data_IF_051802134886
#
_entry.id   IF_051802134886
#
_cell.length_a   1.000
_cell.length_b   1.000
_cell.length_c   1.000
_cell.angle_alpha   90.00
_cell.angle_beta   90.00
_cell.angle_gamma   90.00
#
_symmetry.space_group_name_H-M   'P 1'
#
loop_
_entity.id
_entity.type
_entity.pdbx_description
1 polymer ?
2 non-polymer ?
3 non-polymer ?
4 non-polymer ?
5 non-polymer ?
6 water ?
#
# COMPACT_ATOMS: atom_id res chain seq x y z
N UNK A 1 -9.81 -16.46 23.14
CA UNK A 1 -8.82 -17.33 23.78
C UNK A 1 -7.43 -16.88 23.32
N UNK A 2 -6.46 -16.79 24.23
CA UNK A 2 -5.18 -16.23 23.83
C UNK A 2 -4.04 -17.24 23.80
N UNK A 3 -3.20 -17.11 22.79
CA UNK A 3 -2.04 -17.97 22.62
C UNK A 3 -0.79 -17.16 22.31
N UNK A 4 0.35 -17.77 22.60
CA UNK A 4 1.64 -17.28 22.16
C UNK A 4 2.33 -18.46 21.48
N UNK A 5 2.86 -18.25 20.29
CA UNK A 5 3.44 -19.34 19.49
C UNK A 5 4.89 -19.03 19.13
N UNK A 6 5.72 -20.06 19.06
CA UNK A 6 7.05 -19.90 18.47
C UNK A 6 6.93 -20.42 17.05
N UNK A 7 7.01 -21.72 16.89
CA UNK A 7 6.76 -22.31 15.57
C UNK A 7 5.31 -22.71 15.47
N UNK A 8 4.60 -21.99 14.63
CA UNK A 8 3.20 -22.27 14.41
C UNK A 8 3.08 -23.54 13.56
N UNK A 9 2.74 -24.64 14.21
CA UNK A 9 2.57 -25.91 13.53
C UNK A 9 1.20 -25.99 12.91
N UNK A 10 0.95 -27.04 12.13
CA UNK A 10 -0.40 -27.28 11.60
C UNK A 10 -1.40 -27.60 12.73
N UNK A 11 -0.91 -28.25 13.78
CA UNK A 11 -1.77 -28.55 14.93
C UNK A 11 -2.21 -27.24 15.59
N UNK A 12 -1.26 -26.32 15.78
CA UNK A 12 -1.56 -25.00 16.30
C UNK A 12 -2.64 -24.32 15.48
N UNK A 13 -2.45 -24.33 14.16
CA UNK A 13 -3.38 -23.71 13.22
C UNK A 13 -4.78 -24.31 13.38
N UNK A 14 -4.87 -25.62 13.57
CA UNK A 14 -6.19 -26.26 13.68
C UNK A 14 -6.89 -25.89 15.00
N UNK A 15 -6.09 -25.66 16.05
CA UNK A 15 -6.62 -25.29 17.37
C UNK A 15 -7.28 -23.92 17.36
N UNK A 16 -6.88 -23.06 16.41
CA UNK A 16 -7.37 -21.68 16.37
C UNK A 16 -8.76 -21.54 15.78
N UNK A 17 -9.56 -20.66 16.39
CA UNK A 17 -10.85 -20.27 15.85
C UNK A 17 -10.91 -18.75 15.85
N UNK A 18 -11.73 -18.17 14.98
CA UNK A 18 -11.96 -16.72 14.94
C UNK A 18 -12.21 -16.10 16.33
N UNK A 19 -11.67 -14.90 16.53
CA UNK A 19 -11.80 -14.21 17.79
C UNK A 19 -10.64 -14.46 18.71
N UNK A 20 -9.89 -15.54 18.46
CA UNK A 20 -8.72 -15.83 19.27
C UNK A 20 -7.66 -14.75 19.12
N UNK A 21 -6.95 -14.46 20.21
CA UNK A 21 -5.89 -13.47 20.21
C UNK A 21 -4.57 -14.25 20.19
N UNK A 22 -3.65 -13.80 19.34
CA UNK A 22 -2.42 -14.53 19.11
C UNK A 22 -1.24 -13.59 19.17
N UNK A 23 -0.18 -14.02 19.86
CA UNK A 23 1.12 -13.36 19.83
C UNK A 23 2.14 -14.28 19.15
N UNK A 24 2.99 -13.71 18.30
CA UNK A 24 3.94 -14.51 17.54
C UNK A 24 5.38 -14.25 17.95
N UNK A 25 6.14 -15.32 18.11
CA UNK A 25 7.60 -15.24 18.18
C UNK A 25 8.24 -16.05 17.07
N UNK A 26 9.35 -15.57 16.55
CA UNK A 26 10.05 -16.33 15.54
C UNK A 26 10.02 -15.71 14.16
N UNK A 27 10.00 -16.57 13.15
CA UNK A 27 10.28 -16.15 11.79
C UNK A 27 9.00 -15.83 11.02
N UNK A 28 8.97 -14.65 10.41
CA UNK A 28 7.91 -14.29 9.46
C UNK A 28 8.56 -13.65 8.24
N UNK A 29 7.88 -13.71 7.11
CA UNK A 29 8.34 -13.09 5.86
C UNK A 29 7.33 -12.05 5.41
N UNK A 30 7.79 -10.89 4.93
CA UNK A 30 6.84 -9.99 4.30
C UNK A 30 6.63 -10.38 2.85
N UNK A 31 5.39 -10.31 2.39
CA UNK A 31 5.05 -10.53 0.99
C UNK A 31 3.77 -9.77 0.61
N UNK A 32 3.92 -8.73 -0.20
CA UNK A 32 2.77 -8.02 -0.74
C UNK A 32 2.51 -8.51 -2.15
N UNK A 33 1.87 -7.70 -2.97
CA UNK A 33 1.28 -8.22 -4.21
C UNK A 33 2.36 -8.59 -5.21
N UNK A 34 3.30 -7.66 -5.43
CA UNK A 34 4.29 -7.85 -6.47
C UNK A 34 5.14 -9.04 -6.11
N UNK A 35 5.45 -9.21 -4.83
CA UNK A 35 6.27 -10.34 -4.39
C UNK A 35 5.48 -11.65 -4.51
N UNK A 36 4.17 -11.59 -4.26
CA UNK A 36 3.32 -12.75 -4.48
C UNK A 36 3.41 -13.18 -5.95
N UNK A 37 3.24 -12.21 -6.85
CA UNK A 37 3.25 -12.46 -8.28
C UNK A 37 4.60 -13.04 -8.72
N UNK A 38 5.69 -12.45 -8.24
CA UNK A 38 7.00 -12.95 -8.59
C UNK A 38 7.22 -14.38 -8.13
N UNK A 39 6.86 -14.65 -6.87
CA UNK A 39 7.05 -15.97 -6.29
C UNK A 39 6.24 -17.02 -7.04
N UNK A 40 5.04 -16.64 -7.45
CA UNK A 40 4.15 -17.54 -8.17
C UNK A 40 4.74 -17.92 -9.52
N UNK A 41 5.26 -16.92 -10.23
CA UNK A 41 5.82 -17.11 -11.56
C UNK A 41 7.07 -18.03 -11.49
N UNK A 42 7.88 -17.82 -10.47
CA UNK A 42 9.07 -18.63 -10.24
C UNK A 42 8.73 -20.10 -10.00
N UNK A 43 7.81 -20.33 -9.07
CA UNK A 43 7.40 -21.69 -8.70
C UNK A 43 6.67 -22.38 -9.85
N UNK A 44 5.95 -21.61 -10.66
CA UNK A 44 5.35 -22.15 -11.87
C UNK A 44 6.43 -22.65 -12.83
N UNK A 45 7.57 -21.97 -12.84
CA UNK A 45 8.67 -22.33 -13.74
C UNK A 45 9.57 -23.40 -13.11
N UNK A 46 9.13 -23.98 -12.00
CA UNK A 46 9.89 -25.00 -11.27
C UNK A 46 11.24 -24.49 -10.75
N UNK A 47 11.35 -23.18 -10.59
CA UNK A 47 12.53 -22.58 -9.97
C UNK A 47 12.48 -22.72 -8.44
N UNK A 48 13.65 -22.69 -7.81
CA UNK A 48 13.74 -22.70 -6.35
C UNK A 48 13.71 -21.26 -5.83
N UNK A 49 13.10 -21.06 -4.67
CA UNK A 49 13.10 -19.74 -4.04
C UNK A 49 14.36 -19.65 -3.18
N UNK A 50 14.88 -18.43 -2.94
CA UNK A 50 16.08 -18.34 -2.11
C UNK A 50 15.75 -18.39 -0.60
N UNK A 51 14.51 -18.77 -0.30
CA UNK A 51 14.02 -18.93 1.07
C UNK A 51 12.91 -20.01 1.12
N UNK A 52 12.65 -20.52 2.31
CA UNK A 52 11.72 -21.62 2.47
C UNK A 52 10.40 -21.12 3.07
N UNK A 53 9.34 -21.20 2.28
CA UNK A 53 8.02 -20.75 2.69
C UNK A 53 7.16 -21.90 3.20
N UNK A 54 7.70 -23.11 3.20
CA UNK A 54 6.92 -24.25 3.66
C UNK A 54 6.47 -24.13 5.11
N UNK A 55 5.16 -24.16 5.31
CA UNK A 55 4.54 -23.98 6.63
C UNK A 55 4.97 -22.68 7.30
N UNK A 56 5.32 -21.68 6.48
CA UNK A 56 5.76 -20.40 6.99
C UNK A 56 4.64 -19.41 7.20
N UNK A 57 4.99 -18.28 7.80
CA UNK A 57 4.05 -17.19 8.01
C UNK A 57 4.42 -16.00 7.15
N UNK A 58 3.48 -15.49 6.36
CA UNK A 58 3.76 -14.27 5.60
C UNK A 58 3.01 -13.07 6.17
N UNK A 59 3.51 -11.89 5.87
CA UNK A 59 2.97 -10.69 6.45
C UNK A 59 2.73 -9.67 5.34
N UNK A 60 1.46 -9.35 5.09
CA UNK A 60 1.13 -8.27 4.18
C UNK A 60 1.59 -6.94 4.79
N UNK A 61 2.80 -6.53 4.43
CA UNK A 61 3.40 -5.28 4.93
C UNK A 61 4.43 -4.74 3.96
N UNK A 62 4.67 -3.43 4.06
CA UNK A 62 5.66 -2.76 3.24
C UNK A 62 6.63 -2.06 4.17
N UNK A 63 7.59 -2.81 4.72
CA UNK A 63 8.46 -2.29 5.79
C UNK A 63 9.44 -1.26 5.27
N UNK A 64 9.80 -0.30 6.12
CA UNK A 64 10.99 0.53 5.91
C UNK A 64 12.10 0.07 6.84
N UNK A 65 13.28 -0.18 6.28
CA UNK A 65 14.43 -0.64 7.04
C UNK A 65 15.56 0.37 6.92
N UNK A 66 16.45 0.42 7.90
CA UNK A 66 17.65 1.24 7.79
C UNK A 66 18.87 0.42 8.19
N UNK A 67 20.01 0.78 7.61
CA UNK A 67 21.25 0.12 7.94
C UNK A 67 21.88 0.78 9.16
N UNK A 68 22.13 -0.02 10.18
CA UNK A 68 22.87 0.41 11.37
C UNK A 68 24.05 -0.56 11.49
N UNK A 69 25.26 -0.01 11.41
CA UNK A 69 26.47 -0.80 11.17
C UNK A 69 26.32 -1.43 9.79
N UNK A 70 26.54 -2.73 9.68
CA UNK A 70 26.37 -3.44 8.41
C UNK A 70 25.13 -4.33 8.49
N UNK A 71 24.18 -3.91 9.34
CA UNK A 71 22.97 -4.68 9.58
C UNK A 71 21.66 -3.88 9.54
N UNK A 72 20.62 -4.55 9.06
CA UNK A 72 19.29 -3.94 8.92
C UNK A 72 18.54 -3.75 10.23
N UNK A 73 18.01 -2.56 10.44
CA UNK A 73 17.09 -2.33 11.55
C UNK A 73 15.74 -1.83 11.01
N UNK A 74 14.66 -2.32 11.61
CA UNK A 74 13.30 -1.96 11.17
C UNK A 74 12.80 -0.65 11.75
N UNK A 75 12.43 0.26 10.84
CA UNK A 75 11.90 1.57 11.18
C UNK A 75 10.37 1.58 11.37
N UNK A 76 9.67 0.90 10.45
CA UNK A 76 8.21 0.87 10.43
C UNK A 76 7.72 -0.39 9.70
N UNK A 77 6.66 -1.01 10.21
CA UNK A 77 6.14 -2.23 9.55
C UNK A 77 4.68 -2.56 9.93
N UNK A 78 3.75 -1.70 9.52
CA UNK A 78 2.33 -1.98 9.76
C UNK A 78 1.71 -2.89 8.70
N UNK A 79 0.56 -3.52 9.02
CA UNK A 79 -0.11 -4.36 8.03
C UNK A 79 -0.76 -3.53 6.94
N UNK A 80 -0.75 -4.02 5.71
CA UNK A 80 -1.39 -3.35 4.59
C UNK A 80 -2.61 -4.15 4.18
N UNK A 81 -3.49 -3.51 3.40
CA UNK A 81 -4.78 -4.09 3.00
C UNK A 81 -4.67 -5.41 2.22
N UNK A 82 -5.11 -6.49 2.87
CA UNK A 82 -4.92 -7.83 2.37
C UNK A 82 -5.71 -8.16 1.09
N UNK A 83 -6.78 -7.42 0.81
CA UNK A 83 -7.59 -7.71 -0.38
C UNK A 83 -6.83 -7.51 -1.71
N UNK A 84 -5.74 -6.75 -1.68
CA UNK A 84 -4.85 -6.62 -2.84
C UNK A 84 -4.35 -7.99 -3.33
N UNK A 85 -4.34 -8.97 -2.42
CA UNK A 85 -3.82 -10.30 -2.72
C UNK A 85 -4.90 -11.32 -3.01
N UNK A 86 -6.16 -10.86 -3.09
CA UNK A 86 -7.32 -11.75 -3.29
C UNK A 86 -7.25 -12.58 -4.57
N UNK A 87 -6.76 -11.98 -5.64
CA UNK A 87 -6.68 -12.67 -6.93
C UNK A 87 -5.65 -13.79 -6.94
N UNK A 88 -4.65 -13.70 -6.05
CA UNK A 88 -3.51 -14.64 -6.09
C UNK A 88 -3.30 -15.48 -4.85
N UNK A 89 -4.02 -15.23 -3.75
CA UNK A 89 -3.67 -15.91 -2.50
C UNK A 89 -3.90 -17.41 -2.56
N UNK A 90 -4.95 -17.83 -3.24
CA UNK A 90 -5.22 -19.26 -3.38
C UNK A 90 -4.04 -20.01 -4.05
N UNK A 91 -3.62 -19.54 -5.22
CA UNK A 91 -2.50 -20.15 -5.93
C UNK A 91 -1.20 -20.05 -5.10
N UNK A 92 -0.96 -18.89 -4.51
CA UNK A 92 0.20 -18.70 -3.64
C UNK A 92 0.25 -19.76 -2.55
N UNK A 93 -0.89 -20.04 -1.92
CA UNK A 93 -0.94 -21.03 -0.85
C UNK A 93 -0.65 -22.43 -1.40
N UNK A 94 -1.25 -22.77 -2.53
CA UNK A 94 -1.09 -24.09 -3.09
C UNK A 94 0.36 -24.37 -3.53
N UNK A 95 1.06 -23.34 -3.97
CA UNK A 95 2.44 -23.49 -4.43
C UNK A 95 3.50 -23.43 -3.32
N UNK A 96 3.16 -22.85 -2.17
CA UNK A 96 4.13 -22.57 -1.12
C UNK A 96 3.89 -23.40 0.14
N UNK A 97 2.63 -23.76 0.37
CA UNK A 97 2.22 -24.43 1.60
C UNK A 97 2.49 -23.59 2.89
N UNK A 98 2.32 -22.26 2.79
CA UNK A 98 2.37 -21.40 3.97
C UNK A 98 1.30 -21.80 4.98
N UNK A 99 1.53 -21.48 6.25
CA UNK A 99 0.59 -21.85 7.32
C UNK A 99 -0.26 -20.69 7.85
N UNK A 100 0.21 -19.46 7.68
CA UNK A 100 -0.52 -18.31 8.19
C UNK A 100 -0.24 -17.06 7.38
N UNK A 101 -1.21 -16.16 7.39
CA UNK A 101 -1.13 -14.89 6.70
C UNK A 101 -1.43 -13.79 7.72
N UNK A 102 -0.57 -12.78 7.83
CA UNK A 102 -0.87 -11.65 8.71
C UNK A 102 -1.12 -10.41 7.86
N UNK A 103 -2.22 -9.71 8.11
CA UNK A 103 -2.52 -8.49 7.37
C UNK A 103 -3.60 -7.62 7.99
N UNK A 104 -4.26 -6.83 7.16
CA UNK A 104 -5.36 -5.97 7.60
C UNK A 104 -6.56 -6.05 6.66
N UNK A 105 -7.77 -5.97 7.24
CA UNK A 105 -8.99 -5.84 6.46
C UNK A 105 -9.62 -7.15 6.03
N UNK A 106 -8.86 -8.23 6.10
CA UNK A 106 -9.39 -9.53 5.72
C UNK A 106 -9.30 -9.80 4.24
N UNK A 107 -9.72 -11.00 3.83
CA UNK A 107 -9.65 -11.41 2.43
C UNK A 107 -10.96 -12.10 2.03
N UNK A 108 -11.16 -12.33 0.74
CA UNK A 108 -12.44 -12.83 0.25
C UNK A 108 -12.84 -14.18 0.87
N UNK A 109 -14.15 -14.36 1.03
CA UNK A 109 -14.72 -15.55 1.66
C UNK A 109 -14.41 -16.83 0.89
N UNK A 110 -14.18 -16.70 -0.41
CA UNK A 110 -13.83 -17.85 -1.24
C UNK A 110 -12.51 -18.56 -0.82
N UNK A 111 -11.65 -17.89 -0.05
CA UNK A 111 -10.39 -18.53 0.37
C UNK A 111 -10.59 -19.44 1.59
N UNK A 112 -11.77 -19.36 2.20
CA UNK A 112 -12.08 -20.21 3.35
C UNK A 112 -11.92 -21.69 3.01
N UNK A 113 -12.35 -22.07 1.80
CA UNK A 113 -12.16 -23.45 1.34
C UNK A 113 -10.66 -23.81 1.32
N UNK A 114 -9.82 -22.92 0.80
CA UNK A 114 -8.38 -23.17 0.77
C UNK A 114 -7.75 -23.20 2.17
N UNK A 115 -8.15 -22.26 3.03
CA UNK A 115 -7.64 -22.19 4.39
C UNK A 115 -7.97 -23.48 5.13
N UNK A 116 -9.15 -24.01 4.86
CA UNK A 116 -9.64 -25.21 5.54
C UNK A 116 -8.92 -26.46 5.04
N UNK A 117 -8.80 -26.55 3.71
CA UNK A 117 -8.16 -27.69 3.06
C UNK A 117 -6.66 -27.75 3.34
N UNK A 118 -6.00 -26.59 3.33
CA UNK A 118 -4.55 -26.56 3.46
C UNK A 118 -4.06 -26.27 4.89
N UNK A 119 -4.98 -25.85 5.76
CA UNK A 119 -4.59 -25.46 7.10
C UNK A 119 -3.88 -24.12 7.14
N UNK A 120 -4.62 -23.05 6.86
CA UNK A 120 -4.08 -21.70 6.94
C UNK A 120 -5.02 -20.86 7.82
N UNK A 121 -4.43 -19.95 8.57
CA UNK A 121 -5.21 -19.03 9.37
C UNK A 121 -4.84 -17.61 8.95
N UNK A 122 -5.85 -16.74 8.84
CA UNK A 122 -5.64 -15.33 8.55
C UNK A 122 -5.72 -14.51 9.84
N UNK A 123 -4.65 -13.76 10.12
CA UNK A 123 -4.56 -13.01 11.36
C UNK A 123 -4.54 -11.51 11.10
N UNK A 124 -5.48 -10.79 11.71
CA UNK A 124 -5.51 -9.34 11.58
C UNK A 124 -4.51 -8.70 12.55
N UNK A 125 -3.66 -7.84 12.02
CA UNK A 125 -2.65 -7.12 12.80
C UNK A 125 -3.14 -5.70 13.05
N UNK A 126 -2.67 -5.06 14.13
CA UNK A 126 -3.12 -3.69 14.40
C UNK A 126 -2.72 -2.70 13.31
N UNK A 127 -3.68 -1.89 12.88
CA UNK A 127 -3.40 -0.86 11.90
C UNK A 127 -3.05 0.42 12.63
N UNK A 128 -2.57 1.41 11.89
CA UNK A 128 -2.28 2.73 12.46
C UNK A 128 -1.14 2.82 13.46
N UNK A 129 -0.25 1.83 13.49
CA UNK A 129 0.93 1.93 14.34
C UNK A 129 2.15 1.22 13.74
N UNK A 130 2.44 1.58 12.48
CA UNK A 130 3.54 0.99 11.73
C UNK A 130 4.89 1.13 12.43
N UNK A 131 5.19 2.33 12.94
CA UNK A 131 6.46 2.58 13.64
C UNK A 131 6.58 1.78 14.93
N UNK A 132 5.47 1.67 15.65
CA UNK A 132 5.42 0.93 16.90
C UNK A 132 5.65 -0.55 16.75
N UNK A 133 5.11 -1.14 15.69
CA UNK A 133 5.24 -2.57 15.46
C UNK A 133 6.68 -2.95 15.08
N UNK A 134 7.42 -1.98 14.55
CA UNK A 134 8.83 -2.19 14.25
C UNK A 134 9.56 -2.69 15.49
N UNK A 135 9.12 -2.28 16.68
CA UNK A 135 9.77 -2.71 17.92
C UNK A 135 9.65 -4.20 18.20
N UNK A 136 8.62 -4.83 17.65
CA UNK A 136 8.47 -6.27 17.76
C UNK A 136 9.47 -7.02 16.88
N UNK A 137 10.08 -6.31 15.94
CA UNK A 137 11.06 -6.93 15.07
C UNK A 137 12.39 -7.01 15.82
N UNK A 138 12.76 -8.21 16.24
CA UNK A 138 13.97 -8.40 17.05
C UNK A 138 15.20 -8.51 16.16
N UNK A 139 15.04 -9.04 14.95
CA UNK A 139 16.16 -9.17 14.01
C UNK A 139 15.71 -9.22 12.56
N UNK A 140 16.39 -8.46 11.69
CA UNK A 140 16.18 -8.60 10.25
C UNK A 140 17.23 -9.56 9.67
N UNK A 141 16.83 -10.81 9.44
CA UNK A 141 17.71 -11.87 8.95
C UNK A 141 18.17 -11.66 7.51
N UNK A 142 17.27 -11.23 6.62
CA UNK A 142 17.53 -11.20 5.19
C UNK A 142 16.49 -10.42 4.38
N UNK A 143 16.90 -9.93 3.23
CA UNK A 143 15.98 -9.38 2.25
C UNK A 143 16.20 -10.08 0.91
N UNK A 144 15.11 -10.31 0.18
CA UNK A 144 15.22 -10.86 -1.17
C UNK A 144 14.54 -9.97 -2.19
N UNK A 145 15.01 -10.01 -3.42
CA UNK A 145 14.39 -9.28 -4.54
C UNK A 145 14.41 -7.78 -4.35
N UNK A 146 15.31 -7.30 -3.49
CA UNK A 146 15.37 -5.87 -3.16
C UNK A 146 15.63 -5.00 -4.36
N UNK A 147 16.58 -5.44 -5.17
CA UNK A 147 16.95 -4.69 -6.35
C UNK A 147 15.81 -4.60 -7.36
N UNK A 148 15.10 -5.69 -7.58
CA UNK A 148 13.98 -5.67 -8.51
C UNK A 148 12.76 -4.95 -7.90
N UNK A 149 12.40 -5.27 -6.66
CA UNK A 149 11.10 -4.81 -6.13
C UNK A 149 11.15 -3.52 -5.33
N UNK A 150 12.31 -3.16 -4.79
CA UNK A 150 12.40 -1.99 -3.94
C UNK A 150 12.09 -2.38 -2.51
N UNK A 151 12.48 -1.53 -1.56
CA UNK A 151 12.43 -1.89 -0.14
C UNK A 151 11.08 -2.40 0.38
N UNK A 152 10.00 -1.60 0.26
CA UNK A 152 8.79 -2.14 0.90
C UNK A 152 8.12 -3.29 0.15
N UNK A 153 8.44 -3.48 -1.13
CA UNK A 153 7.82 -4.56 -1.87
C UNK A 153 8.64 -5.85 -1.82
N UNK A 154 9.93 -5.72 -1.44
CA UNK A 154 10.84 -6.86 -1.34
C UNK A 154 10.40 -7.82 -0.26
N UNK A 155 10.86 -9.06 -0.33
CA UNK A 155 10.54 -10.04 0.70
C UNK A 155 11.58 -9.96 1.82
N UNK A 156 11.15 -9.47 2.99
CA UNK A 156 12.00 -9.38 4.18
C UNK A 156 11.76 -10.55 5.13
N UNK A 157 12.83 -11.24 5.51
CA UNK A 157 12.82 -12.33 6.49
C UNK A 157 13.14 -11.80 7.90
N UNK A 158 12.20 -12.00 8.83
CA UNK A 158 12.25 -11.36 10.14
C UNK A 158 12.14 -12.32 11.32
N UNK A 159 12.83 -11.97 12.40
CA UNK A 159 12.57 -12.57 13.72
C UNK A 159 11.75 -11.55 14.50
N UNK A 160 10.57 -11.94 14.93
CA UNK A 160 9.72 -11.00 15.68
C UNK A 160 9.58 -11.48 17.10
N UNK A 161 9.48 -10.53 18.02
CA UNK A 161 9.25 -10.88 19.40
C UNK A 161 7.95 -10.33 19.97
N UNK A 162 7.19 -11.22 20.59
CA UNK A 162 5.85 -10.93 21.06
C UNK A 162 5.10 -10.03 20.08
N UNK A 163 4.97 -10.50 18.84
CA UNK A 163 4.26 -9.77 17.80
C UNK A 163 2.74 -9.99 17.91
N UNK A 164 2.04 -8.90 18.19
CA UNK A 164 0.61 -8.93 18.43
C UNK A 164 0.11 -7.69 19.17
N UNK A 165 -1.16 -7.70 19.61
CA UNK A 165 -2.10 -8.82 19.44
C UNK A 165 -2.52 -9.00 18.00
N UNK A 166 -2.54 -10.24 17.54
CA UNK A 166 -3.08 -10.52 16.23
C UNK A 166 -4.40 -11.21 16.51
N UNK A 167 -5.46 -10.87 15.79
CA UNK A 167 -6.72 -11.51 16.08
C UNK A 167 -7.02 -12.43 14.92
N UNK A 168 -7.39 -13.67 15.25
CA UNK A 168 -7.76 -14.64 14.23
C UNK A 168 -9.01 -14.15 13.52
N UNK A 169 -8.86 -13.67 12.28
CA UNK A 169 -9.96 -13.04 11.57
C UNK A 169 -10.63 -13.98 10.57
N UNK A 170 -9.88 -14.98 10.11
CA UNK A 170 -10.39 -16.05 9.25
C UNK A 170 -9.66 -17.30 9.68
N UNK A 171 -10.38 -18.35 10.06
CA UNK A 171 -9.69 -19.55 10.54
C UNK A 171 -9.70 -20.69 9.51
N UNK A 172 -9.24 -21.86 9.92
CA UNK A 172 -9.20 -23.01 9.01
C UNK A 172 -10.45 -23.88 9.17
N UNK A 173 -11.54 -23.28 9.65
CA UNK A 173 -12.78 -24.02 9.91
C UNK A 173 -14.00 -23.38 9.29
N UNK A 174 -13.79 -22.53 8.28
CA UNK A 174 -14.91 -21.95 7.55
C UNK A 174 -15.46 -20.66 8.11
N UNK A 175 -14.80 -20.10 9.11
CA UNK A 175 -15.28 -18.88 9.74
C UNK A 175 -14.51 -17.64 9.29
N UNK A 176 -15.23 -16.54 9.15
CA UNK A 176 -14.62 -15.24 8.87
C UNK A 176 -15.37 -14.19 9.66
N UNK A 177 -14.65 -13.43 10.47
CA UNK A 177 -15.26 -12.37 11.26
C UNK A 177 -15.88 -11.29 10.38
N UNK A 178 -15.51 -11.28 9.09
CA UNK A 178 -15.97 -10.25 8.16
C UNK A 178 -17.31 -10.63 7.51
N UNK A 179 -17.80 -11.82 7.82
CA UNK A 179 -19.05 -12.30 7.23
C UNK A 179 -20.14 -12.47 8.28
N UNK B 1 -3.16 19.85 -26.45
CA UNK B 1 -2.74 21.13 -25.89
C UNK B 1 -1.88 20.92 -24.64
N UNK B 2 -0.88 21.77 -24.44
CA UNK B 2 0.01 21.65 -23.29
C UNK B 2 -0.24 22.76 -22.29
N UNK B 3 -0.22 22.44 -21.00
CA UNK B 3 -0.41 23.44 -19.94
C UNK B 3 0.55 23.28 -18.78
N UNK B 4 0.76 24.38 -18.06
CA UNK B 4 1.50 24.35 -16.81
C UNK B 4 0.64 25.01 -15.75
N UNK B 5 0.54 24.38 -14.59
CA UNK B 5 -0.39 24.84 -13.58
C UNK B 5 0.25 25.17 -12.25
N UNK B 6 -0.30 26.19 -11.62
CA UNK B 6 0.08 26.62 -10.30
C UNK B 6 -0.93 26.12 -9.27
N UNK B 7 -2.01 26.87 -9.12
CA UNK B 7 -3.18 26.40 -8.38
C UNK B 7 -4.13 25.90 -9.45
N UNK B 8 -4.39 24.60 -9.48
CA UNK B 8 -5.31 24.05 -10.47
C UNK B 8 -6.76 24.40 -10.11
N UNK B 9 -7.36 25.33 -10.84
CA UNK B 9 -8.74 25.72 -10.55
C UNK B 9 -9.73 24.77 -11.18
N UNK B 10 -11.00 24.91 -10.79
CA UNK B 10 -12.08 24.15 -11.40
C UNK B 10 -12.28 24.54 -12.87
N UNK B 11 -11.99 25.80 -13.20
CA UNK B 11 -12.07 26.24 -14.60
C UNK B 11 -11.03 25.50 -15.42
N UNK B 12 -9.82 25.40 -14.89
CA UNK B 12 -8.73 24.65 -15.51
C UNK B 12 -9.12 23.20 -15.76
N UNK B 13 -9.67 22.57 -14.74
CA UNK B 13 -10.06 21.17 -14.80
C UNK B 13 -11.00 20.90 -15.96
N UNK B 14 -12.00 21.77 -16.10
CA UNK B 14 -13.03 21.60 -17.14
C UNK B 14 -12.48 21.88 -18.54
N UNK B 15 -11.49 22.76 -18.58
CA UNK B 15 -10.80 23.15 -19.80
C UNK B 15 -9.97 21.98 -20.36
N UNK B 16 -9.53 21.08 -19.50
CA UNK B 16 -8.64 20.01 -19.94
C UNK B 16 -9.42 18.95 -20.69
N UNK B 17 -8.83 18.46 -21.77
CA UNK B 17 -9.39 17.39 -22.55
C UNK B 17 -8.36 16.26 -22.59
N UNK B 18 -8.85 15.03 -22.71
CA UNK B 18 -7.99 13.87 -22.81
C UNK B 18 -6.90 14.08 -23.87
N UNK B 19 -5.68 13.65 -23.58
CA UNK B 19 -4.59 13.81 -24.52
C UNK B 19 -3.79 15.07 -24.27
N UNK B 20 -4.35 15.99 -23.50
CA UNK B 20 -3.62 17.22 -23.16
C UNK B 20 -2.42 16.86 -22.30
N UNK B 21 -1.33 17.59 -22.47
CA UNK B 21 -0.10 17.35 -21.72
C UNK B 21 -0.01 18.37 -20.60
N UNK B 22 0.37 17.93 -19.40
CA UNK B 22 0.35 18.83 -18.24
C UNK B 22 1.61 18.78 -17.41
N UNK B 23 2.06 19.95 -17.01
CA UNK B 23 3.16 20.10 -16.08
C UNK B 23 2.64 20.80 -14.81
N UNK B 24 3.09 20.35 -13.64
CA UNK B 24 2.61 20.94 -12.39
C UNK B 24 3.70 21.68 -11.63
N UNK B 25 3.37 22.86 -11.14
CA UNK B 25 4.19 23.56 -10.17
C UNK B 25 3.36 23.79 -8.92
N UNK B 26 3.98 23.74 -7.76
CA UNK B 26 3.25 24.04 -6.56
C UNK B 26 3.02 22.80 -5.72
N UNK B 27 1.87 22.78 -5.06
CA UNK B 27 1.61 21.82 -4.01
C UNK B 27 0.88 20.60 -4.51
N UNK B 28 1.42 19.42 -4.16
CA UNK B 28 0.75 18.15 -4.38
C UNK B 28 0.85 17.31 -3.09
N UNK B 29 -0.07 16.36 -2.92
CA UNK B 29 -0.07 15.47 -1.76
C UNK B 29 0.02 14.05 -2.21
N UNK B 30 0.83 13.23 -1.54
CA UNK B 30 0.81 11.80 -1.83
C UNK B 30 -0.25 11.12 -0.99
N UNK B 31 -1.00 10.23 -1.63
CA UNK B 31 -1.99 9.39 -0.97
C UNK B 31 -2.20 8.16 -1.81
N UNK B 32 -1.80 7.01 -1.31
CA UNK B 32 -2.27 5.79 -1.94
C UNK B 32 -3.17 5.01 -0.96
N UNK B 33 -3.01 3.69 -0.89
CA UNK B 33 -4.03 2.84 -0.31
C UNK B 33 -4.39 3.11 1.15
N UNK B 34 -3.40 3.10 2.02
CA UNK B 34 -3.67 3.19 3.45
C UNK B 34 -4.10 4.60 3.85
N UNK B 35 -3.55 5.60 3.17
CA UNK B 35 -3.89 6.99 3.45
C UNK B 35 -5.29 7.32 2.99
N UNK B 36 -5.70 6.73 1.87
CA UNK B 36 -7.08 6.90 1.38
C UNK B 36 -8.01 6.42 2.47
N UNK B 37 -7.78 5.20 2.95
CA UNK B 37 -8.62 4.62 3.98
C UNK B 37 -8.63 5.48 5.23
N UNK B 38 -7.46 5.89 5.71
CA UNK B 38 -7.40 6.71 6.91
C UNK B 38 -8.11 8.04 6.72
N UNK B 39 -7.92 8.69 5.56
CA UNK B 39 -8.57 9.97 5.31
C UNK B 39 -10.10 9.82 5.26
N UNK B 40 -10.57 8.75 4.65
CA UNK B 40 -11.98 8.52 4.50
C UNK B 40 -12.62 8.32 5.87
N UNK B 41 -12.00 7.49 6.72
CA UNK B 41 -12.56 7.21 8.04
C UNK B 41 -12.57 8.45 8.92
N UNK B 42 -11.51 9.27 8.87
CA UNK B 42 -11.51 10.49 9.67
C UNK B 42 -12.64 11.43 9.26
N UNK B 43 -12.69 11.75 7.97
CA UNK B 43 -13.70 12.65 7.43
C UNK B 43 -15.13 12.05 7.51
N UNK B 44 -15.22 10.71 7.45
CA UNK B 44 -16.50 10.01 7.64
C UNK B 44 -17.07 10.31 9.02
N UNK B 45 -16.18 10.30 10.02
CA UNK B 45 -16.53 10.51 11.41
C UNK B 45 -16.52 12.00 11.77
N UNK B 46 -16.47 12.84 10.74
CA UNK B 46 -16.46 14.29 10.90
C UNK B 46 -15.23 14.85 11.66
N UNK B 47 -14.11 14.12 11.68
CA UNK B 47 -12.85 14.68 12.21
C UNK B 47 -12.19 15.61 11.19
N UNK B 48 -11.45 16.61 11.65
CA UNK B 48 -10.72 17.47 10.72
C UNK B 48 -9.31 16.95 10.44
N UNK B 49 -8.87 17.12 9.19
CA UNK B 49 -7.53 16.71 8.80
C UNK B 49 -6.55 17.79 9.12
N UNK B 50 -5.28 17.42 9.36
CA UNK B 50 -4.29 18.47 9.64
C UNK B 50 -3.82 19.18 8.37
N UNK B 51 -4.53 18.93 7.26
CA UNK B 51 -4.20 19.59 6.00
C UNK B 51 -5.46 19.71 5.14
N UNK B 52 -5.43 20.62 4.20
CA UNK B 52 -6.60 20.94 3.39
C UNK B 52 -6.49 20.32 2.02
N UNK B 53 -7.40 19.37 1.73
CA UNK B 53 -7.39 18.69 0.45
C UNK B 53 -8.37 19.31 -0.53
N UNK B 54 -9.06 20.36 -0.11
CA UNK B 54 -10.04 21.00 -0.99
C UNK B 54 -9.38 21.56 -2.24
N UNK B 55 -9.86 21.12 -3.41
CA UNK B 55 -9.27 21.48 -4.71
C UNK B 55 -7.75 21.14 -4.82
N UNK B 56 -7.31 20.15 -4.05
CA UNK B 56 -5.91 19.74 -4.08
C UNK B 56 -5.65 18.70 -5.14
N UNK B 57 -4.36 18.42 -5.36
CA UNK B 57 -3.95 17.38 -6.28
C UNK B 57 -3.35 16.24 -5.47
N UNK B 58 -3.84 15.03 -5.65
CA UNK B 58 -3.17 13.94 -4.96
C UNK B 58 -2.40 13.09 -5.98
N UNK B 59 -1.38 12.42 -5.47
CA UNK B 59 -0.50 11.62 -6.29
C UNK B 59 -0.45 10.24 -5.71
N UNK B 60 -1.01 9.28 -6.45
CA UNK B 60 -0.88 7.88 -6.06
C UNK B 60 0.59 7.47 -6.16
N UNK B 61 1.33 7.57 -5.07
CA UNK B 61 2.75 7.20 -5.08
C UNK B 61 3.21 6.81 -3.68
N UNK B 62 4.31 6.07 -3.62
CA UNK B 62 4.90 5.64 -2.36
C UNK B 62 6.34 6.12 -2.32
N UNK B 63 6.52 7.40 -1.94
CA UNK B 63 7.84 8.00 -2.09
C UNK B 63 8.87 7.41 -1.16
N UNK B 64 10.11 7.42 -1.61
CA UNK B 64 11.24 7.15 -0.73
C UNK B 64 11.88 8.49 -0.37
N UNK B 65 12.01 8.74 0.92
CA UNK B 65 12.60 9.98 1.41
C UNK B 65 13.82 9.69 2.29
N UNK B 66 14.74 10.63 2.36
CA UNK B 66 15.82 10.53 3.31
C UNK B 66 15.98 11.87 4.01
N UNK B 67 16.41 11.84 5.27
CA UNK B 67 16.67 13.09 5.99
C UNK B 67 18.10 13.53 5.70
N UNK B 68 18.25 14.75 5.19
CA UNK B 68 19.57 15.36 5.00
C UNK B 68 19.63 16.70 5.71
N UNK B 69 20.47 16.79 6.75
CA UNK B 69 20.50 17.93 7.67
C UNK B 69 19.14 18.17 8.37
N UNK B 70 18.61 17.11 8.99
CA UNK B 70 17.35 17.16 9.73
C UNK B 70 16.17 17.65 8.84
N UNK B 71 16.31 17.47 7.53
CA UNK B 71 15.25 17.83 6.59
C UNK B 71 15.06 16.75 5.51
N UNK B 72 13.81 16.52 5.12
CA UNK B 72 13.45 15.51 4.12
C UNK B 72 13.80 15.90 2.69
N UNK B 73 14.48 15.01 1.98
CA UNK B 73 14.65 15.18 0.53
C UNK B 73 14.12 13.94 -0.17
N UNK B 74 13.47 14.14 -1.31
CA UNK B 74 12.88 13.02 -2.05
C UNK B 74 13.90 12.29 -2.90
N UNK B 75 14.06 11.00 -2.63
CA UNK B 75 14.97 10.17 -3.38
C UNK B 75 14.28 9.60 -4.61
N UNK B 76 13.07 9.08 -4.42
CA UNK B 76 12.35 8.41 -5.49
C UNK B 76 10.82 8.48 -5.29
N UNK B 77 10.09 8.77 -6.36
CA UNK B 77 8.64 8.89 -6.27
C UNK B 77 7.97 8.55 -7.62
N UNK B 78 8.02 7.28 -7.99
CA UNK B 78 7.34 6.85 -9.20
C UNK B 78 5.87 6.63 -8.90
N UNK B 79 5.04 6.60 -9.96
CA UNK B 79 3.60 6.41 -9.81
C UNK B 79 3.20 5.00 -9.39
N UNK B 80 2.13 4.91 -8.61
CA UNK B 80 1.58 3.64 -8.15
C UNK B 80 0.38 3.31 -9.03
N UNK B 81 0.11 2.02 -9.20
CA UNK B 81 -1.01 1.55 -10.01
C UNK B 81 -2.33 2.06 -9.38
N UNK B 82 -3.00 2.96 -10.08
CA UNK B 82 -4.13 3.69 -9.52
C UNK B 82 -5.37 2.82 -9.29
N UNK B 83 -5.45 1.71 -10.02
CA UNK B 83 -6.61 0.84 -9.93
C UNK B 83 -6.74 0.25 -8.53
N UNK B 84 -5.62 0.21 -7.80
CA UNK B 84 -5.65 -0.19 -6.41
C UNK B 84 -6.64 0.65 -5.58
N UNK B 85 -6.91 1.88 -6.04
CA UNK B 85 -7.77 2.80 -5.31
C UNK B 85 -9.20 2.87 -5.88
N UNK B 86 -9.52 1.99 -6.82
CA UNK B 86 -10.81 1.98 -7.50
C UNK B 86 -11.98 1.85 -6.53
N UNK B 87 -11.81 1.07 -5.47
CA UNK B 87 -12.89 0.82 -4.50
C UNK B 87 -13.27 2.03 -3.63
N UNK B 88 -12.32 2.93 -3.42
CA UNK B 88 -12.48 4.01 -2.45
C UNK B 88 -12.39 5.42 -3.05
N UNK B 89 -12.04 5.53 -4.33
CA UNK B 89 -11.81 6.86 -4.90
C UNK B 89 -13.08 7.70 -4.99
N UNK B 90 -14.20 7.08 -5.35
CA UNK B 90 -15.47 7.82 -5.41
C UNK B 90 -15.79 8.50 -4.08
N UNK B 91 -15.75 7.71 -3.01
CA UNK B 91 -15.97 8.23 -1.68
C UNK B 91 -14.93 9.27 -1.28
N UNK B 92 -13.67 9.01 -1.63
CA UNK B 92 -12.57 9.93 -1.34
C UNK B 92 -12.85 11.32 -1.90
N UNK B 93 -13.28 11.35 -3.16
CA UNK B 93 -13.56 12.61 -3.86
C UNK B 93 -14.73 13.35 -3.21
N UNK B 94 -15.81 12.63 -2.90
CA UNK B 94 -17.03 13.21 -2.31
C UNK B 94 -16.72 13.80 -0.93
N UNK B 95 -15.78 13.20 -0.21
CA UNK B 95 -15.38 13.71 1.09
C UNK B 95 -14.35 14.85 1.03
N UNK B 96 -13.61 14.97 -0.08
CA UNK B 96 -12.51 15.94 -0.11
C UNK B 96 -12.69 17.10 -1.10
N UNK B 97 -13.36 16.84 -2.23
CA UNK B 97 -13.41 17.79 -3.36
C UNK B 97 -11.99 18.11 -3.90
N UNK B 98 -11.13 17.08 -3.97
CA UNK B 98 -9.87 17.23 -4.67
C UNK B 98 -10.15 17.57 -6.14
N UNK B 99 -9.18 18.18 -6.83
CA UNK B 99 -9.32 18.55 -8.24
C UNK B 99 -8.56 17.63 -9.20
N UNK B 100 -7.55 16.91 -8.72
CA UNK B 100 -6.83 16.04 -9.64
C UNK B 100 -6.18 14.86 -8.96
N UNK B 101 -6.03 13.80 -9.75
CA UNK B 101 -5.39 12.57 -9.32
C UNK B 101 -4.25 12.25 -10.25
N UNK B 102 -3.06 12.03 -9.71
CA UNK B 102 -1.96 11.59 -10.55
C UNK B 102 -1.55 10.16 -10.19
N UNK B 103 -1.42 9.30 -11.20
CA UNK B 103 -0.98 7.94 -10.96
C UNK B 103 -0.62 7.24 -12.26
N UNK B 104 -0.70 5.92 -12.29
CA UNK B 104 -0.46 5.22 -13.53
C UNK B 104 -1.48 4.11 -13.78
N UNK B 105 -1.76 3.85 -15.05
CA UNK B 105 -2.62 2.75 -15.42
C UNK B 105 -4.10 3.10 -15.50
N UNK B 106 -4.50 4.23 -14.90
CA UNK B 106 -5.87 4.69 -14.98
C UNK B 106 -6.79 4.08 -13.93
N UNK B 107 -8.06 4.48 -13.94
CA UNK B 107 -9.05 3.99 -12.97
C UNK B 107 -10.36 3.59 -13.67
N UNK B 108 -11.23 2.92 -12.93
CA UNK B 108 -12.44 2.38 -13.53
C UNK B 108 -13.32 3.50 -14.11
N UNK B 109 -13.99 3.17 -15.21
CA UNK B 109 -14.82 4.13 -15.92
C UNK B 109 -15.98 4.68 -15.07
N UNK B 110 -16.40 3.94 -14.07
CA UNK B 110 -17.51 4.39 -13.21
C UNK B 110 -17.20 5.67 -12.46
N UNK B 111 -15.92 6.02 -12.39
CA UNK B 111 -15.53 7.22 -11.68
C UNK B 111 -15.68 8.48 -12.53
N UNK B 112 -15.88 8.30 -13.84
CA UNK B 112 -16.03 9.44 -14.73
C UNK B 112 -17.18 10.37 -14.28
N UNK B 113 -18.32 9.77 -13.90
CA UNK B 113 -19.47 10.55 -13.43
C UNK B 113 -19.07 11.41 -12.24
N UNK B 114 -18.30 10.85 -11.33
CA UNK B 114 -17.80 11.59 -10.19
C UNK B 114 -16.76 12.63 -10.62
N UNK B 115 -15.87 12.26 -11.56
CA UNK B 115 -14.89 13.25 -12.06
C UNK B 115 -15.68 14.42 -12.67
N UNK B 116 -16.76 14.10 -13.37
CA UNK B 116 -17.54 15.11 -14.07
C UNK B 116 -18.37 15.97 -13.13
N UNK B 117 -19.01 15.39 -12.12
CA UNK B 117 -19.77 16.20 -11.17
C UNK B 117 -18.89 17.06 -10.29
N UNK B 118 -17.77 16.53 -9.83
CA UNK B 118 -16.96 17.24 -8.83
C UNK B 118 -15.83 18.06 -9.42
N UNK B 119 -15.58 17.86 -10.71
CA UNK B 119 -14.49 18.55 -11.39
C UNK B 119 -13.14 17.95 -10.99
N UNK B 120 -12.90 16.72 -11.42
CA UNK B 120 -11.63 16.04 -11.18
C UNK B 120 -11.10 15.53 -12.51
N UNK B 121 -9.79 15.56 -12.67
CA UNK B 121 -9.17 14.99 -13.84
C UNK B 121 -8.11 13.96 -13.42
N UNK B 122 -7.97 12.88 -14.19
CA UNK B 122 -6.93 11.90 -13.89
C UNK B 122 -5.68 12.12 -14.78
N UNK B 123 -4.53 12.31 -14.16
CA UNK B 123 -3.31 12.60 -14.90
C UNK B 123 -2.36 11.43 -14.77
N UNK B 124 -2.01 10.84 -15.91
CA UNK B 124 -1.12 9.69 -15.94
C UNK B 124 0.35 10.13 -15.86
N UNK B 125 1.09 9.57 -14.91
CA UNK B 125 2.48 9.96 -14.78
C UNK B 125 3.40 8.92 -15.45
N UNK B 126 4.55 9.40 -15.96
CA UNK B 126 5.49 8.48 -16.63
C UNK B 126 6.13 7.52 -15.65
N UNK B 127 6.19 6.25 -16.01
CA UNK B 127 6.86 5.25 -15.19
C UNK B 127 8.30 5.09 -15.63
N UNK B 128 9.09 4.38 -14.83
CA UNK B 128 10.47 4.13 -15.19
C UNK B 128 11.37 5.36 -15.15
N UNK B 129 10.96 6.37 -14.38
CA UNK B 129 11.81 7.53 -14.12
C UNK B 129 11.52 8.10 -12.74
N UNK B 130 11.48 7.22 -11.74
CA UNK B 130 11.11 7.59 -10.37
C UNK B 130 12.04 8.66 -9.80
N UNK B 131 13.34 8.48 -10.00
CA UNK B 131 14.36 9.42 -9.55
C UNK B 131 14.25 10.79 -10.26
N UNK B 132 13.90 10.75 -11.54
CA UNK B 132 13.70 11.98 -12.29
C UNK B 132 12.50 12.77 -11.72
N UNK B 133 11.42 12.06 -11.39
CA UNK B 133 10.25 12.72 -10.83
C UNK B 133 10.55 13.23 -9.42
N UNK B 134 11.41 12.51 -8.71
CA UNK B 134 11.90 12.94 -7.41
C UNK B 134 12.55 14.33 -7.50
N UNK B 135 13.23 14.55 -8.61
CA UNK B 135 13.94 15.81 -8.82
C UNK B 135 12.99 16.99 -8.89
N UNK B 136 11.73 16.72 -9.24
CA UNK B 136 10.70 17.75 -9.26
C UNK B 136 10.37 18.22 -7.86
N UNK B 137 10.68 17.38 -6.87
CA UNK B 137 10.32 17.71 -5.50
C UNK B 137 11.35 18.67 -4.95
N UNK B 138 10.96 19.94 -4.88
CA UNK B 138 11.84 21.00 -4.45
C UNK B 138 11.77 21.19 -2.95
N UNK B 139 10.61 20.85 -2.36
CA UNK B 139 10.49 20.98 -0.93
C UNK B 139 9.46 20.03 -0.36
N UNK B 140 9.83 19.41 0.75
CA UNK B 140 8.90 18.61 1.54
C UNK B 140 8.29 19.50 2.63
N UNK B 141 7.08 19.99 2.40
CA UNK B 141 6.44 20.90 3.35
C UNK B 141 6.11 20.23 4.68
N UNK B 142 5.64 18.99 4.62
CA UNK B 142 5.13 18.29 5.79
C UNK B 142 4.94 16.82 5.49
N UNK B 143 4.96 16.00 6.52
CA UNK B 143 4.49 14.65 6.36
C UNK B 143 3.42 14.41 7.43
N UNK B 144 2.35 13.72 7.07
CA UNK B 144 1.31 13.40 8.03
C UNK B 144 1.16 11.90 8.10
N UNK B 145 0.79 11.41 9.28
CA UNK B 145 0.55 10.00 9.50
C UNK B 145 1.80 9.14 9.32
N UNK B 146 2.99 9.72 9.47
CA UNK B 146 4.22 8.96 9.21
C UNK B 146 4.35 7.79 10.19
N UNK B 147 4.15 8.07 11.48
CA UNK B 147 4.29 7.06 12.53
C UNK B 147 3.20 5.98 12.42
N UNK B 148 2.00 6.40 12.04
CA UNK B 148 0.89 5.46 11.92
C UNK B 148 1.01 4.60 10.68
N UNK B 149 1.29 5.22 9.53
CA UNK B 149 1.23 4.51 8.25
C UNK B 149 2.58 4.06 7.68
N UNK B 150 3.67 4.70 8.07
CA UNK B 150 4.98 4.39 7.49
C UNK B 150 5.25 5.19 6.24
N UNK B 151 6.52 5.29 5.87
CA UNK B 151 6.97 6.21 4.82
C UNK B 151 6.21 6.10 3.47
N UNK B 152 6.12 4.89 2.88
CA UNK B 152 5.50 4.89 1.55
C UNK B 152 3.97 5.08 1.53
N UNK B 153 3.30 4.89 2.66
CA UNK B 153 1.84 5.09 2.71
C UNK B 153 1.42 6.45 3.30
N UNK B 154 2.37 7.10 3.97
CA UNK B 154 2.09 8.37 4.65
C UNK B 154 1.74 9.47 3.66
N UNK B 155 1.07 10.50 4.14
CA UNK B 155 0.73 11.64 3.30
C UNK B 155 1.85 12.66 3.29
N UNK B 156 2.55 12.75 2.15
CA UNK B 156 3.61 13.74 1.99
C UNK B 156 3.10 14.95 1.21
N UNK B 157 3.26 16.12 1.81
CA UNK B 157 2.93 17.39 1.20
C UNK B 157 4.18 17.96 0.49
N UNK B 158 4.10 18.13 -0.83
CA UNK B 158 5.29 18.43 -1.62
C UNK B 158 5.14 19.69 -2.44
N UNK B 159 6.25 20.40 -2.60
CA UNK B 159 6.34 21.45 -3.61
C UNK B 159 7.09 20.93 -4.82
N UNK B 160 6.43 20.98 -5.97
CA UNK B 160 7.02 20.53 -7.21
C UNK B 160 7.22 21.69 -8.19
N UNK B 161 8.29 21.58 -9.00
CA UNK B 161 8.54 22.48 -10.12
C UNK B 161 8.63 21.63 -11.38
N UNK B 162 7.91 22.05 -12.42
CA UNK B 162 7.75 21.25 -13.65
C UNK B 162 7.62 19.75 -13.40
N UNK B 163 6.59 19.36 -12.66
CA UNK B 163 6.28 17.97 -12.41
C UNK B 163 5.57 17.46 -13.65
N UNK B 164 6.17 16.49 -14.33
CA UNK B 164 5.63 16.03 -15.60
C UNK B 164 6.69 15.37 -16.48
N UNK B 165 6.35 15.13 -17.77
CA UNK B 165 5.08 15.42 -18.43
C UNK B 165 3.98 14.45 -17.99
N UNK B 166 2.82 15.01 -17.67
CA UNK B 166 1.65 14.24 -17.31
C UNK B 166 0.65 14.29 -18.46
N UNK B 167 -0.02 13.17 -18.71
CA UNK B 167 -1.03 13.11 -19.77
C UNK B 167 -2.45 13.00 -19.18
N UNK B 168 -3.36 13.86 -19.63
CA UNK B 168 -4.76 13.77 -19.21
C UNK B 168 -5.35 12.48 -19.77
N UNK B 169 -5.57 11.49 -18.90
CA UNK B 169 -6.03 10.15 -19.32
C UNK B 169 -7.53 9.94 -19.07
N UNK B 170 -8.08 10.66 -18.11
CA UNK B 170 -9.52 10.62 -17.86
C UNK B 170 -9.92 12.04 -17.57
N UNK B 171 -10.87 12.58 -18.32
CA UNK B 171 -11.17 13.99 -18.17
C UNK B 171 -12.43 14.18 -17.32
N UNK B 172 -12.86 15.42 -17.22
CA UNK B 172 -14.05 15.77 -16.44
C UNK B 172 -15.31 15.89 -17.31
N UNK B 173 -15.29 15.23 -18.46
CA UNK B 173 -16.39 15.28 -19.41
C UNK B 173 -16.83 13.89 -19.88
N UNK B 174 -16.51 12.86 -19.10
CA UNK B 174 -16.96 11.52 -19.44
C UNK B 174 -16.02 10.72 -20.35
N UNK B 175 -14.83 11.25 -20.59
CA UNK B 175 -13.90 10.55 -21.46
C UNK B 175 -12.74 9.86 -20.71
N UNK B 176 -12.35 8.69 -21.21
CA UNK B 176 -11.22 7.94 -20.68
C UNK B 176 -10.49 7.20 -21.79
N UNK B 177 -9.16 7.37 -21.87
CA UNK B 177 -8.38 6.64 -22.87
C UNK B 177 -8.36 5.15 -22.66
N UNK B 178 -8.75 4.68 -21.47
CA UNK B 178 -8.66 3.26 -21.16
C UNK B 178 -9.88 2.48 -21.62
N UNK B 179 -10.84 3.18 -22.21
CA UNK B 179 -12.07 2.54 -22.70
C UNK B 179 -12.19 2.61 -24.22
X LIG C 1 -0.16 0.48 6.95
X LIG C 1 0.86 1.38 6.53
X LIG C 1 -0.83 0.88 8.27
X LIG C 1 -0.51 -0.09 9.27
X LIG C 1 -2.34 0.92 8.08
X LIG C 1 -2.99 0.98 9.33
X LIG D 1 -12.92 -9.15 1.66
X LIG D 1 -11.81 -8.93 0.79
X LIG D 1 -13.00 -8.09 2.76
X LIG D 1 -12.15 -8.41 3.85
X LIG D 1 -14.43 -7.79 3.25
X LIG D 1 -15.06 -8.93 3.77
X LIG E 1 4.12 6.70 18.34
X LIG E 1 4.14 7.95 17.69
X LIG E 1 4.58 5.58 17.43
X LIG E 1 5.50 4.75 18.13
X LIG E 1 3.39 4.76 16.93
X LIG E 1 3.65 4.04 15.73
X LIG F 1 11.79 -24.14 -2.31
X LIG F 1 12.15 -23.11 -3.21
X LIG F 1 11.74 -23.66 -0.86
X LIG F 1 10.62 -22.76 -0.64
X LIG F 1 9.35 -23.18 -1.13
X LIG F 1 8.28 -23.08 -0.09
X LIG F 1 7.28 -24.11 -0.23
X LIG G 1 0.01 -5.22 -2.05
X LIG H 1 -8.03 1.46 -16.51
X LIG H 1 -9.12 0.95 -17.25
X LIG H 1 -7.85 0.69 -15.21
X LIG H 1 -7.02 -0.43 -15.47
X LIG H 1 -9.23 0.25 -14.69
X LIG H 1 -9.30 0.22 -13.27
X LIG I 1 3.61 12.58 11.64
X LIG I 1 3.74 12.32 10.23
X LIG I 1 4.10 11.39 12.49
X LIG I 1 2.99 10.58 12.90
X LIG J 1 -9.99 -2.73 -6.58
X LIG J 1 -8.91 -2.93 -7.52
X LIG J 1 -9.40 -2.10 -5.32
X LIG J 1 -9.78 -0.73 -5.21
X LIG K 1 -9.16 26.70 -2.46
X LIG K 1 -9.95 27.64 -3.21
X LIG K 1 -9.82 26.47 -1.10
X LIG K 1 -8.97 25.64 -0.29
#
# INVERSE_FOLDING_TARGET
>A
MEYTFNKLTKKDVKKLKVGDIVYLNGKIYTARDEAHLKIIEMLKSNEKLPFDLNESIIYHAGPIMKKVNDSWVCVSIGPTTSARMNDVEEEFIKLTNISAIVGKGGMKKELLKTFEDYGVVYLAAPGGCAALLANSVKRVDNVYFLDELGMPEAVWELEVNNFGPLIVAMDSHGNSIYE
>B
MEYTFNKLTKKDVKKLKVGDIVYLNGKIYTARDEAHLKIIEMLKSNEKLPFDLNESIIYHAGPIMKKVNDSWVCVSIGPTTSARMNDVEEEFIKLTNISAIVGKGGMKKELLKTFEDYGVVYLAAPGGCAALLANSVKRVDNVYFLDELGMPEAVWELEVNNFGPLIVAMDSHGNSIYE
>C hetero
1 GOL C1 O1 C2 O2 C3 O3
>D hetero
1 GOL C1 O1 C2 O2 C3 O3
>E hetero
1 GOL C1 O1 C2 O2 C3 O3
>F hetero
1 PEG C1 O1 C2 O2 C3 C4 O4
>G hetero
1 CL CL
>H hetero
1 GOL C1 O1 C2 O2 C3 O3
>I hetero
1 EDO C1 O1 C2 O2
>J hetero
1 EDO C1 O1 C2 O2
>K hetero
1 EDO C1 O1 C2 O2
#
